data_IF_142308873023
#
_entry.id   IF_142308873023
#
_cell.length_a   1.000
_cell.length_b   1.000
_cell.length_c   1.000
_cell.angle_alpha   90.00
_cell.angle_beta   90.00
_cell.angle_gamma   90.00
#
_symmetry.space_group_name_H-M   'P 1'
#
loop_
_entity.id
_entity.type
_entity.pdbx_description
1 polymer ?
#
# COMPACT_ATOMS: atom_id res chain seq x y z
N UNK A 1 -21.88 10.38 -15.68
CA UNK A 1 -21.78 8.90 -15.00
C UNK A 1 -21.49 9.75 -13.50
N UNK A 2 -21.98 9.44 -12.61
CA UNK A 2 -21.90 9.69 -11.13
C UNK A 2 -20.83 8.80 -10.92
N UNK A 3 -19.92 9.97 -10.17
CA UNK A 3 -18.51 9.41 -9.67
C UNK A 3 -18.98 8.54 -8.53
N UNK A 4 -18.19 7.22 -8.05
CA UNK A 4 -18.52 6.62 -6.92
C UNK A 4 -17.92 7.65 -6.13
N UNK A 5 -17.98 7.57 -4.97
CA UNK A 5 -17.34 8.97 -3.80
C UNK A 5 -18.22 8.42 -2.58
N UNK A 6 -17.23 8.50 -1.52
CA UNK A 6 -17.36 7.81 -0.22
C UNK A 6 -16.31 9.31 0.93
N UNK A 7 -17.49 9.82 2.06
CA UNK A 7 -17.21 11.07 2.82
C UNK A 7 -16.62 10.17 4.04
N UNK A 8 -16.53 11.70 4.77
CA UNK A 8 -16.06 11.25 6.19
C UNK A 8 -17.03 10.23 6.89
N UNK A 9 -18.42 10.12 7.01
CA UNK A 9 -19.37 9.37 7.74
C UNK A 9 -19.22 7.51 7.09
N UNK A 10 -18.41 7.21 6.18
CA UNK A 10 -17.83 5.87 5.66
C UNK A 10 -16.39 5.97 5.70
N UNK A 11 -15.79 6.61 5.95
CA UNK A 11 -13.78 6.74 5.42
C UNK A 11 -13.73 6.93 7.19
N UNK A 12 -14.27 7.30 8.24
CA UNK A 12 -13.95 7.43 9.28
C UNK A 12 -14.75 6.43 9.97
N UNK A 13 -15.60 5.23 9.82
CA UNK A 13 -15.64 4.24 10.24
C UNK A 13 -15.10 2.95 9.67
N UNK A 14 -14.23 2.28 10.07
CA UNK A 14 -13.46 0.86 10.20
C UNK A 14 -14.24 -0.05 9.09
N UNK A 15 -15.37 -0.63 9.80
CA UNK A 15 -15.79 -1.44 9.52
C UNK A 15 -16.94 -1.63 8.23
N UNK A 16 -16.77 0.02 8.10
CA UNK A 16 -17.50 0.34 6.67
C UNK A 16 -16.15 0.49 5.40
N UNK A 17 -15.21 1.23 5.97
CA UNK A 17 -14.00 0.99 5.44
C UNK A 17 -13.60 -0.28 5.17
N UNK A 18 -13.37 -1.28 5.69
CA UNK A 18 -13.19 -2.72 4.94
C UNK A 18 -14.06 -3.20 4.35
N UNK A 19 -15.38 -3.01 3.80
CA UNK A 19 -16.42 -3.59 3.29
C UNK A 19 -16.21 -3.06 1.90
N UNK A 20 -15.34 -1.87 1.42
CA UNK A 20 -15.25 -1.67 0.75
C UNK A 20 -14.03 -1.32 0.27
N UNK A 21 -14.21 -2.48 -1.45
CA UNK A 21 -12.89 -2.87 -2.13
C UNK A 21 -12.33 -1.86 -3.23
N UNK A 22 -11.45 -1.34 -3.59
CA UNK A 22 -10.92 -1.08 -5.05
C UNK A 22 -9.90 -1.99 -5.44
N UNK A 23 -10.04 -1.78 -7.11
CA UNK A 23 -9.26 -2.71 -8.01
C UNK A 23 -8.48 -1.49 -9.31
N UNK A 24 -7.53 -1.94 -9.38
CA UNK A 24 -6.77 -1.50 -10.59
C UNK A 24 -6.19 -2.41 -11.17
N UNK A 25 -6.26 -2.55 -12.38
CA UNK A 25 -5.23 -3.64 -13.26
C UNK A 25 -4.58 -2.93 -14.24
N UNK A 26 -3.86 -3.91 -14.60
CA UNK A 26 -2.91 -3.34 -15.81
C UNK A 26 -3.31 -3.92 -17.33
N UNK A 27 -4.11 -4.70 -17.50
CA UNK A 27 -5.11 -5.36 -18.17
C UNK A 27 -4.52 -6.59 -18.67
N UNK A 28 -3.51 -6.73 -18.29
CA UNK A 28 -3.48 -8.04 -18.54
C UNK A 28 -3.06 -9.51 -17.57
N UNK A 29 -3.34 -9.13 -16.51
CA UNK A 29 -3.63 -10.48 -15.45
C UNK A 29 -3.60 -9.81 -13.93
N UNK A 30 -2.41 -8.78 -13.97
CA UNK A 30 -1.94 -8.29 -12.71
C UNK A 30 -2.53 -7.20 -12.50
N UNK A 31 -2.60 -6.87 -10.61
CA UNK A 31 -3.50 -6.32 -10.53
C UNK A 31 -3.62 -5.38 -8.81
N UNK A 32 -3.80 -4.07 -8.45
CA UNK A 32 -3.83 -3.72 -7.24
C UNK A 32 -4.91 -3.75 -6.39
N UNK A 33 -5.05 -3.82 -5.32
CA UNK A 33 -6.08 -3.90 -4.54
C UNK A 33 -6.41 -3.81 -3.21
N UNK A 34 -7.62 -3.35 -2.71
CA UNK A 34 -7.24 -3.43 -1.00
C UNK A 34 -8.91 -2.67 -0.84
N UNK A 35 -8.88 -2.67 0.56
CA UNK A 35 -9.72 -2.03 0.96
C UNK A 35 -9.96 -0.29 1.20
N UNK A 36 -10.97 0.79 1.59
CA UNK A 36 -10.86 1.58 1.38
C UNK A 36 -10.40 2.11 2.92
N UNK A 37 -9.90 1.60 3.88
CA UNK A 37 -9.34 1.67 5.25
C UNK A 37 -8.10 1.48 4.91
N UNK A 38 -7.32 0.68 3.42
CA UNK A 38 -5.87 0.71 4.26
C UNK A 38 -5.74 -0.68 4.89
N UNK A 39 -6.60 -1.24 5.24
CA UNK A 39 -6.52 -2.42 5.82
C UNK A 39 -6.51 -3.72 5.27
N UNK A 40 -5.48 -4.68 5.28
CA UNK A 40 -5.39 -6.07 4.22
C UNK A 40 -6.29 -6.77 5.59
N UNK A 41 -7.31 -7.34 4.59
CA UNK A 41 -8.23 -8.26 5.32
C UNK A 41 -8.28 -9.85 4.01
N UNK A 42 -7.93 -9.54 3.13
CA UNK A 42 -7.87 -11.08 2.19
C UNK A 42 -6.27 -11.57 1.82
N UNK A 43 -5.96 -12.84 1.07
CA UNK A 43 -4.66 -12.74 0.71
C UNK A 43 -4.54 -12.19 -0.58
N UNK A 44 -5.81 -11.15 -1.52
CA UNK A 44 -5.42 -11.23 -2.78
C UNK A 44 -5.62 -9.74 -2.18
N UNK A 45 -5.25 -9.13 -1.48
CA UNK A 45 -4.77 -7.14 -1.11
C UNK A 45 -3.36 -6.84 -1.35
N UNK A 46 -3.53 -6.04 -2.00
CA UNK A 46 -1.65 -6.10 -2.54
C UNK A 46 -2.06 -4.24 -3.36
N UNK A 47 -0.40 -3.76 -3.50
CA UNK A 47 -0.04 -2.92 -4.53
C UNK A 47 0.62 -3.61 -5.94
N UNK A 48 1.03 -4.49 -5.60
CA UNK A 48 1.47 -5.36 -7.08
C UNK A 48 0.96 -6.85 -6.92
N UNK A 49 0.30 -7.57 -7.38
CA UNK A 49 0.03 -8.80 -7.82
C UNK A 49 0.61 -8.74 -8.99
N UNK A 50 1.65 -9.52 -9.40
CA UNK A 50 2.38 -9.64 -10.59
C UNK A 50 1.15 -10.66 -10.90
N UNK A 51 0.93 -11.14 -12.26
CA UNK A 51 0.49 -12.62 -13.06
C UNK A 51 1.93 -12.53 -13.92
N UNK A 52 2.86 -13.56 -13.22
CA UNK A 52 4.35 -14.15 -14.25
C UNK A 52 3.70 -15.12 -15.55
N UNK A 53 2.75 -15.62 -15.57
CA UNK A 53 2.65 -16.23 -16.20
C UNK A 53 1.09 -16.18 -16.59
N UNK A 54 0.93 -14.74 -17.87
CA UNK A 54 -1.02 -14.74 -17.74
C UNK A 54 -1.62 -15.48 -18.32
N UNK A 55 -2.50 -15.96 -17.89
CA UNK A 55 -3.50 -15.39 -16.66
C UNK A 55 -3.53 -15.97 -15.92
N UNK A 56 -2.61 -17.03 -15.61
CA UNK A 56 -2.27 -17.35 -14.00
C UNK A 56 -1.27 -16.81 -13.67
N UNK A 57 -1.03 -17.97 -12.51
CA UNK A 57 0.30 -17.40 -11.31
C UNK A 57 0.25 -16.00 -10.94
N UNK A 58 -0.38 -15.65 -9.99
CA UNK A 58 0.12 -14.60 -9.86
C UNK A 58 0.53 -14.41 -8.31
N UNK A 59 1.62 -13.60 -8.35
CA UNK A 59 2.53 -13.49 -7.20
C UNK A 59 2.18 -12.00 -6.10
N UNK A 60 1.66 -12.06 -4.81
CA UNK A 60 1.92 -10.78 -4.28
C UNK A 60 3.36 -10.35 -4.30
N UNK A 61 3.91 -9.27 -4.69
CA UNK A 61 5.20 -8.53 -4.94
C UNK A 61 5.29 -7.33 -3.79
N UNK A 62 4.19 -6.54 -3.45
CA UNK A 62 4.14 -5.32 -3.05
C UNK A 62 2.71 -5.44 -1.94
N UNK A 63 3.08 -5.85 -0.71
CA UNK A 63 1.51 -6.31 -0.19
C UNK A 63 1.06 -4.39 0.13
N UNK A 64 1.55 -3.94 0.61
CA UNK A 64 1.17 -2.05 1.23
C UNK A 64 2.45 -1.08 1.01
N UNK A 65 2.23 0.04 1.84
CA UNK A 65 3.08 0.59 2.04
C UNK A 65 2.36 1.72 3.66
N UNK A 66 3.00 1.39 4.60
CA UNK A 66 2.27 1.77 5.75
C UNK A 66 3.25 2.88 5.98
N UNK A 67 2.28 4.36 5.80
CA UNK A 67 2.91 5.45 5.48
C UNK A 67 2.23 6.48 6.87
N UNK A 68 3.47 6.97 7.15
CA UNK A 68 3.14 8.14 8.69
C UNK A 68 4.05 9.67 7.73
N UNK A 69 2.86 10.45 8.16
CA UNK A 69 3.06 11.62 7.62
C UNK A 69 3.78 12.23 9.23
N UNK A 70 4.73 13.45 9.05
CA UNK A 70 5.15 14.15 9.84
C UNK A 70 5.01 15.19 10.42
N UNK A 71 4.24 16.36 10.99
CA UNK A 71 4.88 17.95 11.05
C UNK A 71 5.64 17.92 12.54
N UNK A 72 6.92 18.17 12.46
CA UNK A 72 7.68 17.92 13.77
C UNK A 72 7.78 16.80 13.83
N UNK A 73 7.87 16.44 15.44
CA UNK A 73 7.33 15.58 15.98
C UNK A 73 6.16 14.62 15.76
N UNK A 74 5.27 15.34 15.21
CA UNK A 74 3.35 14.90 15.80
C UNK A 74 3.83 14.11 14.30
N UNK A 75 3.46 12.56 14.75
CA UNK A 75 3.11 11.58 13.32
C UNK A 75 1.93 11.50 13.26
N UNK A 76 1.00 11.43 11.70
CA UNK A 76 -0.49 10.96 11.20
C UNK A 76 -0.19 10.04 10.46
N UNK A 77 -0.46 8.55 11.04
CA UNK A 77 -0.80 7.49 9.89
C UNK A 77 -1.47 7.67 9.08
N UNK A 78 -1.05 7.21 7.71
CA UNK A 78 -2.31 6.42 6.76
C UNK A 78 -3.21 5.57 6.40
N UNK A 79 -2.44 4.67 7.24
CA UNK A 79 -2.75 3.35 7.22
C UNK A 79 -3.17 2.54 8.29
N UNK A 80 -3.71 1.21 8.16
CA UNK A 80 -4.57 0.74 8.95
C UNK A 80 -3.71 -0.74 9.14
N UNK A 81 -3.23 -1.17 10.05
CA UNK A 81 -2.69 -2.94 10.27
C UNK A 81 -3.81 -3.35 11.16
N UNK A 82 -4.26 -4.75 11.24
CA UNK A 82 -4.92 -5.50 11.70
C UNK A 82 -4.07 -6.96 12.24
N UNK A 83 -4.12 -7.01 13.45
CA UNK A 83 -2.94 -8.00 14.55
C UNK A 83 -3.92 -9.07 14.61
N UNK A 84 -3.40 -10.63 14.90
CA UNK A 84 -4.01 -11.96 15.04
C UNK A 84 -4.38 -11.42 16.92
N UNK A 85 -3.40 -10.19 17.55
CA UNK A 85 -4.16 -10.28 18.67
C UNK A 85 -5.20 -9.47 18.84
N UNK A 86 -5.73 -9.39 17.56
CA UNK A 86 -7.15 -8.31 17.64
C UNK A 86 -6.83 -7.38 17.84
N UNK A 87 -5.66 -6.21 17.91
CA UNK A 87 -5.23 -5.17 18.08
C UNK A 87 -5.80 -4.78 16.18
N UNK A 88 -5.79 -3.13 16.00
CA UNK A 88 -6.02 -2.43 15.02
C UNK A 88 -5.10 -1.28 15.12
N UNK A 89 -3.92 -1.26 14.97
CA UNK A 89 -3.14 -0.16 14.74
C UNK A 89 -2.72 -0.14 13.73
N UNK A 90 -1.84 1.19 13.49
CA UNK A 90 -2.57 2.72 13.65
C UNK A 90 -3.80 2.70 13.45
N UNK A 91 -4.82 3.79 13.82
CA UNK A 91 -6.01 4.37 13.17
C UNK A 91 -5.90 5.01 12.06
N UNK A 92 -5.26 4.75 11.37
CA UNK A 92 -4.75 6.06 10.41
C UNK A 92 -6.61 6.36 9.08
N UNK A 93 -7.01 5.25 9.56
CA UNK A 93 -8.79 5.84 8.83
C UNK A 93 -9.08 7.05 9.86
N UNK A 94 -9.33 7.04 11.12
CA UNK A 94 -9.42 8.97 11.63
C UNK A 94 -8.92 9.83 10.90
N UNK A 95 -7.90 10.06 10.10
CA UNK A 95 -7.72 11.23 8.99
C UNK A 95 -7.79 11.00 7.40
N UNK A 96 -8.76 9.99 7.28
CA UNK A 96 -9.28 10.01 6.57
C UNK A 96 -10.60 10.25 6.00
N UNK A 97 -10.90 11.25 4.96
CA UNK A 97 -11.92 12.11 4.83
C UNK A 97 -12.93 11.76 4.04
N UNK A 98 -12.48 11.58 2.61
CA UNK A 98 -12.80 10.90 1.50
C UNK A 98 -12.08 9.75 0.75
N UNK A 99 -13.17 8.83 0.04
CA UNK A 99 -12.56 8.19 -1.18
C UNK A 99 -13.38 8.53 -2.40
N UNK A 100 -12.56 8.60 -3.64
CA UNK A 100 -13.36 8.30 -4.42
C UNK A 100 -12.70 7.51 -5.67
N UNK A 101 -13.03 7.26 -6.88
CA UNK A 101 -12.65 6.74 -8.00
C UNK A 101 -12.52 7.97 -9.22
N UNK A 102 -11.50 8.57 -9.71
CA UNK A 102 -11.63 9.18 -10.76
C UNK A 102 -10.91 8.68 -11.71
N UNK A 103 -12.14 7.82 -12.58
CA UNK A 103 -12.32 7.08 -14.01
C UNK A 103 -12.03 5.31 -12.97
N UNK A 104 -10.87 5.43 -13.15
CA UNK A 104 -10.04 3.98 -12.69
C UNK A 104 -9.20 4.06 -11.71
N UNK A 105 -9.28 5.56 -11.13
CA UNK A 105 -8.54 5.78 -10.44
C UNK A 105 -8.38 5.87 -8.73
N UNK A 106 -8.59 4.96 -7.95
CA UNK A 106 -8.58 5.55 -6.74
C UNK A 106 -7.98 6.44 -5.77
N UNK A 107 -8.83 7.49 -5.26
CA UNK A 107 -8.15 8.23 -4.58
C UNK A 107 -8.44 8.52 -3.30
N UNK A 108 -7.25 8.69 -2.35
CA UNK A 108 -8.26 8.92 -0.92
C UNK A 108 -7.66 10.41 -0.69
N UNK A 109 -7.97 11.36 0.20
CA UNK A 109 -8.35 12.34 0.62
C UNK A 109 -7.90 12.63 2.53
N UNK A 110 -6.58 12.74 2.91
CA UNK A 110 -6.60 12.51 4.32
C UNK A 110 -6.56 13.48 5.22
N UNK A 111 -7.38 14.43 6.04
CA UNK A 111 -7.36 15.46 6.83
C UNK A 111 -6.19 15.72 8.07
N UNK A 112 -5.28 16.76 7.64
CA UNK A 112 -4.07 16.50 8.77
C UNK A 112 -3.69 17.91 9.51
N UNK A 113 -4.41 18.14 10.30
CA UNK A 113 -4.91 19.43 11.22
C UNK A 113 -6.10 20.53 10.06
N UNK A 114 -4.99 21.45 9.71
CA UNK A 114 -5.29 22.25 8.41
C UNK A 114 -5.22 22.04 7.04
N UNK A 115 -4.09 20.96 6.54
CA UNK A 115 -3.78 20.43 6.01
C UNK A 115 -3.92 19.31 5.50
N UNK A 116 -4.36 19.07 3.94
CA UNK A 116 -4.90 17.66 3.38
C UNK A 116 -3.73 16.97 2.33
N UNK A 117 -3.86 16.02 2.48
CA UNK A 117 -2.90 14.62 1.51
C UNK A 117 -3.59 14.37 0.68
N UNK A 118 -3.54 14.06 -0.84
CA UNK A 118 -4.56 13.39 -1.23
C UNK A 118 -3.63 11.78 -1.72
N UNK A 119 -3.98 11.12 -1.84
CA UNK A 119 -3.15 9.47 -2.28
C UNK A 119 -3.83 9.15 -3.75
N UNK A 120 -3.13 8.70 -4.53
CA UNK A 120 -3.74 7.77 -5.91
C UNK A 120 -3.10 6.84 -5.99
N UNK A 121 -3.40 5.82 -6.62
CA UNK A 121 -2.73 4.47 -7.06
C UNK A 121 -3.22 4.45 -8.71
N UNK A 122 -2.42 3.90 -9.49
CA UNK A 122 -2.90 3.41 -10.86
C UNK A 122 -1.37 2.74 -10.92
N UNK A 123 -2.00 1.58 -11.94
CA UNK A 123 -1.19 0.71 -12.84
C UNK A 123 -0.68 0.94 -14.43
N UNK A 124 0.07 0.65 -14.67
CA UNK A 124 0.71 1.34 -16.07
C UNK A 124 0.23 -0.16 -17.35
N UNK A 125 -0.77 0.50 -18.22
CA UNK A 125 -1.00 -0.27 -18.64
C UNK A 125 -0.31 -1.18 -19.86
N UNK A 126 -0.56 -2.26 -19.31
CA UNK A 126 0.17 -3.90 -20.08
C UNK A 126 1.82 -3.91 -19.13
N UNK A 127 2.21 -2.85 -18.32
CA UNK A 127 3.05 -3.64 -17.76
C UNK A 127 2.81 -3.75 -16.14
N UNK A 128 3.74 -4.59 -15.36
CA UNK A 128 3.73 -5.31 -13.98
C UNK A 128 3.93 -4.13 -13.29
N UNK A 129 3.43 -2.76 -13.50
CA UNK A 129 3.88 -1.44 -12.42
C UNK A 129 2.84 -0.48 -11.77
N UNK A 130 3.13 -0.50 -10.67
CA UNK A 130 2.08 -0.08 -9.86
C UNK A 130 3.09 1.98 -9.53
N UNK A 131 2.19 2.67 -9.45
CA UNK A 131 2.28 4.02 -9.13
C UNK A 131 1.38 4.35 -8.05
N UNK A 132 1.79 4.64 -6.93
CA UNK A 132 1.37 5.42 -5.66
C UNK A 132 2.00 6.97 -5.28
N UNK A 133 1.10 7.67 -5.49
CA UNK A 133 1.40 9.23 -5.34
C UNK A 133 0.75 9.75 -4.44
N UNK A 134 1.81 11.12 -4.16
CA UNK A 134 0.86 11.89 -2.71
C UNK A 134 1.25 13.03 -3.44
N UNK A 135 0.50 13.86 -2.99
CA UNK A 135 -0.11 15.40 -3.31
C UNK A 135 -0.68 15.83 -1.92
N UNK A 136 0.36 16.84 -1.44
CA UNK A 136 0.23 18.29 -0.17
C UNK A 136 -0.62 19.60 -0.85
N UNK A 137 -1.82 19.50 -0.05
CA UNK A 137 -2.48 20.74 -0.08
C UNK A 137 -2.55 21.29 1.09
N UNK A 138 -1.91 22.57 1.01
CA UNK A 138 -1.27 22.74 2.14
C UNK A 138 0.16 23.67 2.17
N UNK A 139 0.05 25.28 2.88
CA UNK A 139 1.52 25.82 3.11
C UNK A 139 2.75 25.06 4.01
N UNK A 140 2.85 24.25 5.00
CA UNK A 140 3.57 23.76 5.74
C UNK A 140 4.17 22.64 4.83
N UNK A 141 5.41 22.33 5.09
CA UNK A 141 5.85 21.23 4.25
C UNK A 141 5.89 19.73 5.77
N UNK A 142 5.58 18.48 5.12
CA UNK A 142 5.74 17.38 5.82
C UNK A 142 6.66 16.40 5.16
N UNK A 143 7.45 15.74 6.58
CA UNK A 143 8.15 14.47 5.91
C UNK A 143 7.27 13.30 6.04
N UNK A 144 7.68 12.92 4.76
CA UNK A 144 7.03 11.49 4.33
C UNK A 144 7.82 10.44 4.83
N UNK A 145 7.44 9.44 5.46
CA UNK A 145 8.07 7.82 5.90
C UNK A 145 7.03 7.15 5.05
N UNK A 146 7.28 5.96 4.86
CA UNK A 146 6.57 5.17 3.90
C UNK A 146 7.33 3.85 3.77
N UNK A 147 7.07 2.94 4.99
CA UNK A 147 7.64 2.35 4.59
C UNK A 147 6.94 0.66 4.08
N UNK A 148 7.86 -0.05 2.89
CA UNK A 148 7.11 -0.91 1.99
C UNK A 148 7.50 -2.23 2.81
N UNK A 149 6.18 -2.83 2.72
CA UNK A 149 5.66 -3.98 2.78
C UNK A 149 5.95 -5.22 1.16
N UNK A 150 6.81 -5.83 1.11
CA UNK A 150 7.10 -7.25 0.42
C UNK A 150 6.55 -8.37 0.70
N UNK A 151 6.21 -9.28 0.07
CA UNK A 151 5.91 -10.50 -0.18
C UNK A 151 6.89 -11.34 -1.47
N UNK A 152 6.73 -12.47 -1.58
CA UNK A 152 6.55 -13.04 -2.59
C UNK A 152 5.91 -14.48 -3.16
N UNK A 153 4.96 -14.48 -2.31
CA UNK A 153 3.65 -15.41 -2.24
C UNK A 153 3.03 -15.40 -3.50
N UNK A 154 2.50 -16.89 -3.86
CA UNK A 154 0.91 -16.90 -4.25
C UNK A 154 0.12 -16.30 -4.01
N UNK A 155 -0.88 -16.06 -4.59
CA UNK A 155 -1.82 -14.70 -3.84
C UNK A 155 -3.05 -16.13 -3.16
N UNK A 156 -2.79 -17.11 -3.34
CA UNK A 156 -3.41 -18.26 -2.44
C UNK A 156 -2.65 -18.87 -1.43
N UNK A 157 -1.54 -18.54 -1.57
CA UNK A 157 -0.65 -18.84 0.07
C UNK A 157 -0.89 -18.12 1.10
N UNK A 158 -0.02 -18.39 2.00
CA UNK A 158 0.56 -17.64 3.34
C UNK A 158 1.65 -17.52 3.23
N UNK A 159 2.14 -16.85 4.41
CA UNK A 159 3.49 -16.36 4.19
C UNK A 159 3.71 -16.39 6.18
N UNK A 160 4.82 -16.95 6.20
CA UNK A 160 5.30 -16.89 7.78
C UNK A 160 7.17 -16.20 7.64
N UNK A 161 7.41 -16.12 8.15
CA UNK A 161 8.84 -14.87 8.45
C UNK A 161 9.79 -15.87 8.27
N UNK A 162 10.69 -15.77 7.18
CA UNK A 162 11.58 -16.53 6.94
C UNK A 162 11.35 -17.79 5.76
N UNK A 163 10.30 -17.63 5.45
CA UNK A 163 9.81 -18.23 3.73
C UNK A 163 10.30 -18.07 3.04
N UNK A 164 11.28 -16.92 2.85
CA UNK A 164 11.70 -16.36 1.66
C UNK A 164 12.86 -15.31 2.10
N UNK A 165 14.02 -15.27 1.19
CA UNK A 165 14.92 -14.08 1.29
C UNK A 165 15.09 -13.32 -0.13
N UNK A 166 15.39 -12.05 0.34
CA UNK A 166 15.52 -11.23 -0.94
C UNK A 166 16.67 -10.45 -0.52
N UNK A 167 17.50 -10.68 -1.22
CA UNK A 167 18.86 -9.43 -2.02
C UNK A 167 18.86 -8.50 -2.61
N UNK A 168 19.12 -7.25 -1.85
CA UNK A 168 18.62 -5.92 -2.04
C UNK A 168 19.77 -5.29 -2.68
N UNK A 169 19.64 -4.56 -3.85
CA UNK A 169 20.82 -3.47 -4.94
C UNK A 169 20.56 -2.62 -4.68
N UNK A 170 20.61 -1.37 -4.91
CA UNK A 170 21.16 0.04 -4.89
C UNK A 170 20.75 -0.13 -6.55
N UNK A 171 19.58 0.97 -6.61
CA UNK A 171 19.18 1.71 -7.87
C UNK A 171 19.02 2.88 -8.02
N UNK A 172 18.82 3.37 -9.30
CA UNK A 172 18.58 4.79 -9.10
C UNK A 172 17.16 4.97 -8.31
N UNK A 173 17.14 6.20 -7.84
CA UNK A 173 15.98 6.26 -6.79
C UNK A 173 15.28 5.23 -5.66
N UNK A 174 15.83 3.90 -5.70
CA UNK A 174 15.37 3.39 -4.64
C UNK A 174 16.39 1.95 -4.74
N UNK A 175 15.30 0.72 -4.45
CA UNK A 175 16.57 -0.48 -4.67
C UNK A 175 15.59 -1.63 -5.76
N UNK A 176 16.48 -2.58 -5.83
CA UNK A 176 15.95 -3.93 -6.67
C UNK A 176 15.94 -5.06 -5.56
N UNK A 177 15.29 -5.32 -5.94
CA UNK A 177 14.70 -7.22 -4.69
C UNK A 177 14.69 -8.54 -5.73
N UNK A 178 15.26 -8.93 -6.64
CA UNK A 178 15.55 -10.21 -7.76
C UNK A 178 14.90 -11.23 -6.99
N UNK A 179 13.93 -12.16 -7.25
CA UNK A 179 13.78 -13.23 -6.94
C UNK A 179 13.05 -14.30 -7.81
N UNK A 180 13.68 -15.53 -7.86
CA UNK A 180 13.35 -16.78 -8.69
C UNK A 180 12.67 -15.99 -10.36
N UNK A 181 13.91 -15.58 -10.86
CA UNK A 181 13.46 -14.61 -12.02
C UNK A 181 12.53 -13.60 -12.09
N UNK A 182 12.27 -12.70 -11.59
CA UNK A 182 11.34 -11.80 -11.14
C UNK A 182 12.43 -10.67 -10.57
N UNK A 183 12.01 -9.87 -11.32
CA UNK A 183 13.40 -8.43 -11.20
C UNK A 183 11.93 -7.65 -10.71
N UNK A 184 11.91 -7.75 -9.13
CA UNK A 184 11.42 -6.41 -8.69
C UNK A 184 12.59 -5.06 -8.54
N UNK A 185 11.82 -4.15 -8.73
CA UNK A 185 11.93 -2.80 -8.48
C UNK A 185 10.92 -1.98 -7.17
N UNK A 186 11.70 -1.06 -6.75
CA UNK A 186 11.09 0.36 -5.63
C UNK A 186 11.96 1.05 -6.04
N UNK A 187 11.07 2.12 -6.62
CA UNK A 187 11.87 3.41 -6.60
C UNK A 187 11.07 4.31 -6.41
N UNK A 188 11.29 5.92 -6.89
CA UNK A 188 10.63 7.18 -6.68
C UNK A 188 11.43 8.07 -7.22
N UNK A 189 10.79 9.18 -7.55
CA UNK A 189 11.19 10.17 -8.83
C UNK A 189 11.71 10.97 -7.03
N UNK A 190 12.29 11.25 -6.19
CA UNK A 190 12.44 12.03 -5.39
C UNK A 190 12.90 11.63 -4.11
N UNK A 191 11.60 10.46 -3.39
CA UNK A 191 11.95 9.74 -2.12
C UNK A 191 13.52 9.57 -2.53
N UNK A 192 14.39 9.64 -1.10
CA UNK A 192 15.50 9.09 -0.49
C UNK A 192 15.12 7.01 -0.11
N UNK A 193 15.85 6.52 -0.18
CA UNK A 193 15.24 5.36 0.11
C UNK A 193 16.34 4.40 1.69
N UNK A 194 16.06 4.31 2.82
CA UNK A 194 16.81 3.50 3.66
C UNK A 194 16.48 1.89 3.88
N UNK A 195 17.07 1.08 3.27
CA UNK A 195 16.91 -0.58 3.44
C UNK A 195 17.19 -0.88 4.79
N UNK A 196 16.02 -1.22 5.31
CA UNK A 196 16.04 -2.13 6.58
C UNK A 196 14.86 -3.09 6.70
N UNK A 197 15.73 -4.31 6.29
CA UNK A 197 14.69 -5.19 5.91
C UNK A 197 14.21 -5.84 7.61
N UNK A 198 13.02 -6.28 7.67
CA UNK A 198 12.41 -6.46 8.66
C UNK A 198 10.95 -7.64 8.75
N UNK A 199 11.04 -8.29 9.45
CA UNK A 199 10.00 -9.33 9.28
C UNK A 199 8.71 -8.58 9.89
N UNK A 200 7.76 -8.48 9.80
CA UNK A 200 6.41 -8.11 9.90
C UNK A 200 5.21 -9.29 10.12
N UNK A 201 4.89 -10.00 11.28
CA UNK A 201 4.30 -11.18 11.88
C UNK A 201 3.12 -10.61 12.05
N UNK A 202 1.85 -11.80 12.12
CA UNK A 202 0.55 -12.23 12.91
C UNK A 202 -0.61 -10.62 12.03
N UNK A 203 -0.10 -10.71 11.14
CA UNK A 203 -1.17 -10.19 10.08
C UNK A 203 -2.61 -10.51 10.55
N UNK A 204 -3.55 -10.34 10.51
CA UNK A 204 -5.18 -10.72 10.67
C UNK A 204 -5.94 -10.43 9.59
N UNK A 205 -6.21 -11.70 8.40
CA UNK A 205 -6.93 -11.38 7.56
C UNK A 205 -8.37 -11.72 7.43
N UNK A 206 -9.28 -10.31 8.14
CA UNK A 206 -10.55 -10.98 9.26
C UNK A 206 -11.04 -11.40 7.66
N UNK A 207 -11.43 -11.08 6.87
CA UNK A 207 -12.37 -11.62 5.70
C UNK A 207 -11.93 -13.28 5.37
N UNK A 208 -11.00 -13.43 5.26
CA UNK A 208 -10.18 -14.93 5.12
C UNK A 208 -10.73 -15.90 6.37
N UNK A 209 -10.57 -15.28 7.25
CA UNK A 209 -11.29 -15.83 8.76
C UNK A 209 -12.63 -15.83 8.71
N UNK A 210 -13.44 -15.12 8.14
CA UNK A 210 -14.75 -15.60 8.44
C UNK A 210 -15.26 -16.52 7.39
N UNK A 211 -14.32 -16.67 6.11
CA UNK A 211 -14.85 -17.51 5.58
C UNK A 211 -14.30 -19.13 5.82
N UNK A 212 -13.57 -19.52 6.85
CA UNK A 212 -12.99 -20.43 7.26
C UNK A 212 -11.38 -20.94 6.98
N UNK A 213 -10.90 -20.02 6.08
CA UNK A 213 -9.57 -19.87 5.61
C UNK A 213 -8.61 -20.13 6.56
N UNK A 214 -7.29 -19.99 6.36
CA UNK A 214 -6.43 -19.77 6.89
C UNK A 214 -5.98 -18.10 6.65
N UNK A 215 -5.84 -17.53 7.75
CA UNK A 215 -6.24 -15.89 8.30
C UNK A 215 -4.85 -14.75 8.54
N UNK A 216 -3.81 -15.54 8.67
CA UNK A 216 -2.54 -15.25 8.92
C UNK A 216 -1.64 -14.83 7.99
N UNK A 217 -0.61 -13.69 8.58
CA UNK A 217 0.19 -13.60 6.93
C UNK A 217 1.85 -13.29 7.43
N UNK A 218 2.42 -12.80 7.12
CA UNK A 218 3.67 -12.16 7.19
C UNK A 218 3.97 -11.44 5.82
N UNK A 219 4.92 -9.99 6.58
CA UNK A 219 5.31 -9.33 5.18
C UNK A 219 6.89 -8.72 5.53
N UNK A 220 7.62 -8.78 5.04
CA UNK A 220 8.75 -8.34 4.30
C UNK A 220 8.97 -6.73 4.59
N UNK A 221 9.11 -6.17 5.57
CA UNK A 221 9.64 -4.92 5.34
C UNK A 221 10.91 -4.54 4.33
N UNK A 222 10.83 -4.12 3.13
CA UNK A 222 12.40 -3.75 2.63
C UNK A 222 12.76 -2.55 3.07
N UNK A 223 12.26 -1.68 4.03
CA UNK A 223 12.94 -0.13 4.18
C UNK A 223 11.55 0.69 3.83
N UNK A 224 12.53 2.02 4.10
CA UNK A 224 11.52 3.50 4.05
C UNK A 224 12.14 4.20 2.98
N UNK A 225 10.67 4.60 1.99
CA UNK A 225 11.15 5.73 1.66
C UNK A 225 10.69 7.30 2.15
N UNK A 226 11.59 8.20 2.29
CA UNK A 226 11.55 9.31 2.81
C UNK A 226 11.82 10.45 1.97
N UNK A 227 10.79 10.97 2.21
CA UNK A 227 11.02 12.94 1.30
C UNK A 227 9.98 13.97 2.05
N UNK A 228 10.54 14.83 1.85
CA UNK A 228 9.65 16.15 2.20
C UNK A 228 8.32 16.68 1.43
N UNK A 229 7.34 16.46 1.64
CA UNK A 229 5.92 16.77 1.07
C UNK A 229 5.70 17.96 0.73
N UNK A 230 5.59 19.03 -0.09
CA UNK A 230 5.22 20.28 -0.77
C UNK A 230 3.85 20.39 -1.33
N UNK A 231 3.40 21.60 -1.39
CA UNK A 231 2.54 21.61 -2.71
C UNK A 231 2.79 21.81 -3.82
N UNK A 232 4.17 22.26 -4.51
CA UNK A 232 4.30 22.28 -5.70
C UNK A 232 4.85 21.37 -6.15
N UNK A 233 4.95 20.10 -5.76
CA UNK A 233 5.43 18.71 -6.00
C UNK A 233 5.03 17.22 -5.38
N UNK A 234 3.92 16.64 -6.29
CA UNK A 234 3.83 15.56 -5.69
C UNK A 234 5.14 14.51 -5.59
N UNK A 235 4.43 13.30 -4.63
CA UNK A 235 5.86 12.34 -4.54
C UNK A 235 5.30 11.14 -5.16
N UNK A 236 6.19 10.61 -5.88
CA UNK A 236 5.11 9.24 -6.91
C UNK A 236 6.20 7.86 -6.30
N UNK A 237 5.89 6.88 -5.57
CA UNK A 237 6.28 5.86 -5.65
C UNK A 237 6.34 5.16 -6.77
N UNK A 238 6.79 4.05 -7.22
CA UNK A 238 7.06 2.86 -8.19
C UNK A 238 7.05 1.90 -7.97
N UNK A 239 6.35 0.31 -8.38
CA UNK A 239 6.53 -0.83 -7.75
C UNK A 239 6.68 -1.50 -8.98
N UNK A 240 7.70 -2.20 -9.62
CA UNK A 240 7.20 -2.76 -10.41
C UNK A 240 8.84 -3.69 -11.07
#
# INVERSE_FOLDING_TARGET
>A
MTELRFGRAICGDLAQGERREWLVTNGRGSYASGTIAGTLTRRYHGLLIAALRPPVERTLLVSKIDETLLDGEQGSPLFVNRWRSGAVEPAGFHNLESFHLEGNTPVWRYALADQWVEKRIWMEPGADRTYVQYQLAGERPLQFDGKVLLNVRNHHGESFAGDFHLQFGTIAGGVSAPWEGIELSLQSDRASFSLVPEWYEAYHLAIEAYRGQPSEDAHLCSGHFRATLTEAEPLTLVFG
#
